data_IF_844043136154
#
_entry.id   IF_844043136154
#
_cell.length_a   1.000
_cell.length_b   1.000
_cell.length_c   1.000
_cell.angle_alpha   90.00
_cell.angle_beta   90.00
_cell.angle_gamma   90.00
#
_symmetry.space_group_name_H-M   'P 1'
#
loop_
_entity.id
_entity.type
_entity.pdbx_description
1 polymer ?
#
# COMPACT_ATOMS: atom_id res chain seq x y z
N UNK A 1 4.26 11.60 5.37
CA UNK A 1 3.07 11.29 5.97
C UNK A 1 1.76 11.21 4.78
N UNK A 2 2.33 10.55 3.60
CA UNK A 2 1.44 10.71 2.55
C UNK A 2 -0.44 10.28 2.43
N UNK A 3 -1.42 10.92 3.38
CA UNK A 3 -2.56 10.65 3.85
C UNK A 3 -3.07 11.34 2.65
N UNK A 4 -2.96 12.35 1.71
CA UNK A 4 -3.90 12.79 0.95
C UNK A 4 -3.86 12.04 -0.29
N UNK A 5 -3.97 10.64 -0.94
CA UNK A 5 -4.01 10.55 -1.98
C UNK A 5 -5.57 9.31 -2.45
N UNK A 6 -6.34 9.75 -1.27
CA UNK A 6 -7.41 8.77 -1.79
C UNK A 6 -8.58 9.14 -2.78
N UNK A 7 -8.76 10.95 -2.94
CA UNK A 7 -9.20 11.57 -4.34
C UNK A 7 -8.69 11.87 -5.03
N UNK A 8 -7.62 10.88 -5.35
CA UNK A 8 -7.11 11.09 -7.26
C UNK A 8 -7.56 9.73 -7.95
N UNK A 9 -7.56 9.73 -9.05
CA UNK A 9 -7.50 8.71 -10.12
C UNK A 9 -5.95 8.12 -10.90
N UNK A 10 -5.21 8.89 -10.44
CA UNK A 10 -3.96 8.60 -10.58
C UNK A 10 -2.78 9.30 -9.91
N UNK A 11 -1.55 8.63 -10.26
CA UNK A 11 -0.52 9.16 -9.19
C UNK A 11 0.67 8.94 -9.87
N UNK A 12 1.40 10.24 -10.38
CA UNK A 12 2.78 10.66 -11.28
C UNK A 12 3.66 10.62 -10.42
N UNK A 13 4.66 9.61 -10.76
CA UNK A 13 5.57 9.57 -9.80
C UNK A 13 6.76 10.14 -10.72
N UNK A 14 7.72 11.04 -10.56
CA UNK A 14 8.33 12.20 -10.51
C UNK A 14 9.93 11.71 -10.42
N UNK A 15 10.62 11.09 -10.77
CA UNK A 15 12.41 10.91 -10.55
C UNK A 15 13.58 11.56 -11.12
N UNK A 16 14.42 11.91 -10.45
CA UNK A 16 15.82 12.21 -11.05
C UNK A 16 16.61 11.78 -12.03
N UNK A 17 16.79 12.04 -13.23
CA UNK A 17 17.39 11.42 -14.19
C UNK A 17 19.03 11.78 -14.78
N UNK A 18 19.17 13.00 -13.46
CA UNK A 18 20.46 13.66 -14.07
C UNK A 18 21.22 13.99 -12.67
N UNK A 19 22.44 14.04 -13.21
CA UNK A 19 23.70 14.36 -11.93
C UNK A 19 23.86 16.07 -12.00
N UNK A 20 23.73 16.77 -10.61
CA UNK A 20 24.22 18.35 -10.50
C UNK A 20 25.08 18.19 -8.96
N UNK A 21 26.11 18.30 -9.19
CA UNK A 21 26.87 18.67 -7.81
C UNK A 21 26.36 19.62 -6.76
N UNK A 22 25.73 20.72 -7.32
CA UNK A 22 24.98 21.74 -6.51
C UNK A 22 24.24 21.51 -5.99
N UNK A 23 23.11 20.17 -6.16
CA UNK A 23 21.69 19.83 -5.47
C UNK A 23 22.29 18.29 -5.00
N UNK A 24 22.50 18.09 -3.63
CA UNK A 24 22.97 16.93 -3.50
C UNK A 24 21.54 16.26 -3.19
N UNK A 25 21.58 14.53 -3.46
CA UNK A 25 20.60 13.64 -3.29
C UNK A 25 20.86 12.65 -1.63
N UNK A 26 19.34 12.37 -1.47
CA UNK A 26 19.25 12.30 -0.21
C UNK A 26 20.32 10.76 -0.09
N UNK A 27 20.45 10.14 -0.82
CA UNK A 27 20.86 9.11 -0.47
C UNK A 27 22.70 9.21 -1.05
N UNK A 28 22.67 10.39 -1.31
CA UNK A 28 24.33 10.41 -1.72
C UNK A 28 24.92 10.48 -3.51
N UNK A 29 24.01 9.67 -4.26
CA UNK A 29 24.00 9.14 -5.48
C UNK A 29 22.64 9.18 -6.09
N UNK A 30 22.59 9.93 -7.48
CA UNK A 30 21.38 9.78 -8.39
C UNK A 30 20.72 8.49 -9.19
N UNK A 31 20.54 7.40 -8.77
CA UNK A 31 20.37 6.23 -8.77
C UNK A 31 18.44 5.99 -9.10
N UNK A 32 18.45 6.05 -10.20
CA UNK A 32 16.48 6.10 -11.24
C UNK A 32 16.15 4.91 -10.37
N UNK A 33 16.71 4.02 -10.49
CA UNK A 33 16.17 2.08 -10.36
C UNK A 33 15.60 2.04 -9.26
N UNK A 34 16.42 2.64 -8.00
CA UNK A 34 16.36 2.69 -7.01
C UNK A 34 15.44 3.59 -5.87
N UNK A 35 15.40 4.95 -6.81
CA UNK A 35 14.32 5.69 -6.15
C UNK A 35 12.71 5.25 -6.60
N UNK A 36 12.57 4.56 -7.90
CA UNK A 36 11.92 3.94 -8.42
C UNK A 36 10.91 3.17 -7.03
N UNK A 37 11.81 2.05 -7.43
CA UNK A 37 11.63 0.76 -6.09
C UNK A 37 11.46 1.43 -4.89
N UNK A 38 12.23 2.13 -4.37
CA UNK A 38 11.60 3.21 -3.05
C UNK A 38 10.11 3.25 -2.72
N UNK A 39 9.92 4.14 -3.67
CA UNK A 39 8.91 4.83 -3.86
C UNK A 39 7.14 3.15 -3.83
N UNK A 40 7.65 2.75 -4.61
CA UNK A 40 6.78 1.49 -4.79
C UNK A 40 6.92 0.58 -3.33
N UNK A 41 7.68 0.43 -2.67
CA UNK A 41 7.46 -0.27 -1.23
C UNK A 41 7.21 0.54 -0.30
N UNK A 42 7.55 1.90 -0.33
CA UNK A 42 6.46 2.71 0.77
C UNK A 42 5.02 2.54 0.31
N UNK A 43 4.63 2.55 -0.95
CA UNK A 43 2.93 2.54 -1.38
C UNK A 43 2.72 0.85 -1.21
N UNK A 44 3.38 -0.16 -1.43
CA UNK A 44 3.21 -1.59 -0.93
C UNK A 44 2.98 -1.54 0.43
N UNK A 45 3.97 -1.10 1.13
CA UNK A 45 4.02 -0.65 3.00
C UNK A 45 2.69 -0.11 3.71
N UNK A 46 2.17 0.98 2.58
CA UNK A 46 0.79 2.06 3.05
C UNK A 46 -0.51 1.13 2.66
N UNK A 47 -0.47 0.27 1.56
CA UNK A 47 -1.36 -0.87 1.15
C UNK A 47 -1.40 -1.92 2.22
N UNK A 48 -0.64 -2.45 2.49
CA UNK A 48 -0.44 -3.47 3.49
C UNK A 48 -1.39 -3.37 5.26
N UNK A 49 -0.96 -1.97 5.40
CA UNK A 49 -1.11 -0.87 6.66
C UNK A 49 -2.72 -0.92 6.62
N UNK A 50 -2.91 -0.91 5.16
CA UNK A 50 -4.40 -0.49 4.83
C UNK A 50 -5.23 -1.83 5.39
N UNK A 51 -4.62 -3.02 4.74
CA UNK A 51 -4.94 -3.90 4.49
C UNK A 51 -5.42 -4.77 5.68
N UNK A 52 -4.59 -4.77 6.40
CA UNK A 52 -4.65 -5.34 7.67
C UNK A 52 -5.64 -4.43 8.92
N UNK A 53 -5.50 -3.22 8.54
CA UNK A 53 -6.53 -2.21 9.72
C UNK A 53 -7.95 -2.86 8.96
N UNK A 54 -8.00 -3.03 7.96
CA UNK A 54 -9.67 -3.15 6.99
C UNK A 54 -9.84 -5.22 8.07
N UNK A 55 -8.82 -6.19 7.45
CA UNK A 55 -9.25 -6.79 8.19
C UNK A 55 -9.20 -7.47 9.67
N UNK A 56 -8.71 -6.47 10.82
CA UNK A 56 -8.91 -6.30 12.01
C UNK A 56 -10.20 -6.01 12.33
N UNK A 57 -10.40 -4.72 11.76
CA UNK A 57 -12.26 -4.34 11.80
C UNK A 57 -13.44 -5.80 11.32
N UNK A 58 -13.01 -6.22 9.96
CA UNK A 58 -13.67 -7.45 9.72
C UNK A 58 -13.77 -8.41 11.37
N UNK A 59 -12.51 -9.03 11.01
CA UNK A 59 -12.71 -9.51 13.13
C UNK A 59 -13.58 -9.14 13.91
N UNK A 60 -13.51 -8.13 14.33
CA UNK A 60 -14.33 -7.49 14.90
C UNK A 60 -15.87 -7.52 15.01
N UNK A 61 -16.24 -7.29 13.50
CA UNK A 61 -17.38 -7.00 13.05
C UNK A 61 -18.07 -8.59 12.96
N UNK A 62 -17.29 -9.76 12.88
CA UNK A 62 -17.77 -11.22 12.74
C UNK A 62 -17.69 -11.29 13.88
N UNK A 63 -17.40 -11.27 15.24
CA UNK A 63 -17.85 -11.42 16.38
C UNK A 63 -19.43 -11.33 16.77
N UNK A 64 -20.07 -10.10 16.51
CA UNK A 64 -21.30 -9.46 16.84
C UNK A 64 -21.90 -9.61 15.49
N UNK A 65 -21.54 -10.22 14.23
CA UNK A 65 -22.70 -10.35 13.12
C UNK A 65 -23.51 -11.35 13.43
N UNK A 66 -24.84 -10.71 12.57
CA UNK A 66 -26.05 -12.03 11.96
C UNK A 66 -26.00 -12.48 11.00
N UNK A 67 -26.36 -13.86 10.94
CA UNK A 67 -26.38 -14.72 9.82
C UNK A 67 -26.20 -13.94 8.91
N UNK A 68 -27.11 -13.03 8.17
CA UNK A 68 -27.02 -12.76 6.88
C UNK A 68 -26.05 -11.73 6.51
N UNK A 69 -25.56 -11.03 7.27
CA UNK A 69 -24.19 -10.04 7.58
C UNK A 69 -22.95 -10.82 7.61
N UNK A 70 -22.54 -11.93 8.44
CA UNK A 70 -21.96 -13.08 8.83
C UNK A 70 -21.12 -13.43 7.12
N UNK A 71 -21.82 -13.82 6.17
CA UNK A 71 -21.52 -14.61 4.71
C UNK A 71 -21.06 -13.23 4.15
N UNK A 72 -20.90 -12.29 4.21
CA UNK A 72 -20.70 -10.46 3.14
C UNK A 72 -19.32 -10.62 3.76
N UNK A 73 -19.17 -10.36 5.16
CA UNK A 73 -17.74 -10.31 5.71
C UNK A 73 -16.81 -11.44 5.78
N UNK A 74 -17.50 -12.39 5.83
CA UNK A 74 -16.25 -13.86 5.45
C UNK A 74 -15.61 -13.66 4.09
N UNK A 75 -16.90 -13.42 3.29
CA UNK A 75 -16.40 -13.48 1.37
C UNK A 75 -15.21 -11.95 1.38
N UNK A 76 -15.73 -11.12 2.04
CA UNK A 76 -14.62 -9.65 1.90
C UNK A 76 -13.54 -10.21 2.58
N UNK A 77 -13.38 -10.85 3.91
CA UNK A 77 -12.31 -11.26 4.47
C UNK A 77 -11.26 -12.42 3.75
N UNK A 78 -12.06 -13.24 3.04
CA UNK A 78 -11.35 -14.28 1.72
C UNK A 78 -10.47 -13.39 1.01
N UNK A 79 -11.41 -12.42 -0.03
CA UNK A 79 -10.55 -11.59 -0.84
C UNK A 79 -9.45 -10.74 0.04
N UNK A 80 -9.47 -10.07 0.83
CA UNK A 80 -9.24 -9.62 1.50
C UNK A 80 -7.18 -9.95 1.98
N UNK A 81 -7.34 -11.21 2.43
CA UNK A 81 -6.07 -12.50 2.28
C UNK A 81 -5.57 -12.52 1.42
N UNK A 82 -6.44 -12.69 0.43
CA UNK A 82 -5.55 -13.26 -1.28
C UNK A 82 -4.57 -12.03 -1.63
N UNK A 83 -5.61 -10.50 -2.05
CA UNK A 83 -4.71 -9.65 -2.19
C UNK A 83 -3.49 -9.74 -1.51
N UNK A 84 -3.46 -9.69 0.03
CA UNK A 84 -2.61 -9.46 1.44
C UNK A 84 -1.82 -10.45 0.77
N UNK A 85 -1.96 -11.52 0.77
CA UNK A 85 -0.92 -12.87 -0.18
C UNK A 85 -0.23 -12.19 -1.23
N UNK A 86 -0.75 -11.85 -2.02
CA UNK A 86 -0.22 -11.62 -3.48
C UNK A 86 0.89 -10.04 -3.12
N UNK A 87 0.34 -9.57 -2.76
CA UNK A 87 1.40 -7.85 -2.29
C UNK A 87 2.56 -8.69 -1.72
N UNK A 88 2.18 -9.58 -0.78
CA UNK A 88 3.47 -9.51 0.07
C UNK A 88 4.21 -10.71 -0.58
N UNK A 89 4.12 -11.09 -1.77
CA UNK A 89 4.87 -12.03 -2.42
C UNK A 89 6.02 -11.07 -3.60
N UNK A 90 5.24 -9.98 -3.95
CA UNK A 90 5.94 -8.98 -5.04
C UNK A 90 6.58 -8.11 -3.79
N UNK A 91 6.73 -8.01 -3.01
CA UNK A 91 7.54 -7.09 -1.98
C UNK A 91 8.86 -8.02 -1.79
#
# INVERSE_FOLDING_TARGET
MMTTNSNVDALINVVRAFTDESIPHIEGSVDVERDIATIDLELAFSDLALLERRLQRIDISLKGAKQLERQGLLREQEMLMKVKADLEKDM
#
